data_IF_138576115024
#
_entry.id   IF_138576115024
#
_cell.length_a   1.000
_cell.length_b   1.000
_cell.length_c   1.000
_cell.angle_alpha   90.00
_cell.angle_beta   90.00
_cell.angle_gamma   90.00
#
_symmetry.space_group_name_H-M   'P 1'
#
loop_
_entity.id
_entity.type
_entity.pdbx_description
1 polymer ?
#
# COMPACT_ATOMS: atom_id res chain seq x y z
N UNK A 1 17.17 -4.57 15.04
CA UNK A 1 15.72 -4.27 13.68
C UNK A 1 15.93 -3.02 12.29
N UNK A 2 17.51 -2.69 12.54
CA UNK A 2 17.73 -1.93 11.72
C UNK A 2 18.60 -1.98 10.57
N UNK A 3 18.85 -3.16 10.13
CA UNK A 3 19.49 -3.40 9.23
C UNK A 3 18.74 -3.50 7.49
N UNK A 4 17.64 -3.57 7.62
CA UNK A 4 16.82 -3.44 6.96
C UNK A 4 16.56 -1.63 5.97
N UNK A 5 16.36 -1.24 6.82
CA UNK A 5 16.60 0.60 6.58
C UNK A 5 17.61 0.92 5.91
N UNK A 6 19.11 0.41 6.43
CA UNK A 6 20.27 0.72 6.02
C UNK A 6 20.65 -0.46 5.08
N UNK A 7 20.26 -0.87 4.12
CA UNK A 7 20.87 -2.11 3.46
C UNK A 7 20.87 -1.52 1.78
N UNK A 8 20.03 -0.08 1.86
CA UNK A 8 21.07 0.11 0.49
C UNK A 8 20.80 1.57 0.34
N UNK A 9 21.19 2.65 -0.29
CA UNK A 9 20.96 3.76 -0.17
C UNK A 9 20.31 4.57 -1.05
N UNK A 10 19.86 3.67 -1.78
CA UNK A 10 18.87 4.13 -2.97
C UNK A 10 18.09 3.13 -3.22
N UNK A 11 17.71 2.13 -2.60
CA UNK A 11 16.83 1.55 -2.21
C UNK A 11 16.04 0.77 -1.15
N UNK A 12 16.81 1.26 -0.42
CA UNK A 12 15.97 1.20 1.05
C UNK A 12 15.14 2.73 1.71
N UNK A 13 15.15 3.30 0.22
CA UNK A 13 14.07 4.64 0.82
C UNK A 13 12.12 4.32 0.52
N UNK A 14 11.33 5.13 0.25
CA UNK A 14 9.56 5.23 -0.16
C UNK A 14 10.39 5.38 -1.71
N UNK A 15 9.31 3.91 -1.84
CA UNK A 15 8.82 3.87 -3.41
C UNK A 15 7.66 4.04 -3.78
N UNK A 16 7.40 4.38 -4.89
CA UNK A 16 6.09 4.35 -5.71
C UNK A 16 6.04 3.90 -6.91
N UNK A 17 4.91 3.03 -6.87
CA UNK A 17 4.28 1.63 -8.16
C UNK A 17 2.94 2.50 -8.35
N UNK A 18 3.29 2.71 -9.76
CA UNK A 18 1.93 3.20 -10.36
C UNK A 18 1.25 2.06 -11.19
N UNK A 19 -0.33 1.88 -10.79
CA UNK A 19 -1.10 0.56 -10.81
C UNK A 19 -1.62 0.85 -12.37
N UNK A 20 -1.54 2.06 -13.11
CA UNK A 20 -2.05 1.91 -14.59
C UNK A 20 -0.90 1.27 -15.24
N UNK A 21 0.18 1.79 -15.19
CA UNK A 21 1.26 1.06 -15.70
C UNK A 21 2.06 -0.59 -15.41
N UNK A 22 1.56 -1.01 -14.19
CA UNK A 22 1.18 -2.18 -13.61
C UNK A 22 0.25 -3.15 -14.68
N UNK A 23 -0.76 -2.36 -15.20
CA UNK A 23 -1.84 -3.05 -15.88
C UNK A 23 -2.43 -2.47 -17.66
N UNK A 24 -1.73 -2.25 -17.92
CA UNK A 24 -1.77 -1.16 -19.34
C UNK A 24 -3.27 -1.73 -19.99
N UNK A 25 -3.17 -2.72 -20.28
CA UNK A 25 -4.60 -3.11 -20.96
C UNK A 25 -5.59 -3.74 -20.48
N UNK A 26 -5.81 -2.98 -18.55
CA UNK A 26 -6.89 -3.04 -18.21
C UNK A 26 -7.44 -1.78 -17.29
N UNK A 27 -8.81 -1.21 -17.80
CA UNK A 27 -9.06 -0.35 -17.31
C UNK A 27 -9.38 -0.80 -15.69
N UNK A 28 -9.04 -0.20 -14.60
CA UNK A 28 -9.17 -0.21 -12.78
C UNK A 28 -10.78 0.37 -12.74
N UNK A 29 -11.31 -0.28 -12.33
CA UNK A 29 -12.50 0.85 -11.89
C UNK A 29 -12.80 1.11 -10.26
N UNK A 30 -12.24 0.11 -9.62
CA UNK A 30 -11.74 0.31 -8.32
C UNK A 30 -10.65 -0.22 -7.44
N UNK A 31 -10.38 0.17 -6.72
CA UNK A 31 -8.55 -0.28 -5.62
C UNK A 31 -9.76 -0.07 -4.15
N UNK A 32 -9.59 -1.25 -3.60
CA UNK A 32 -9.58 -1.72 -1.71
C UNK A 32 -8.63 -1.79 -1.69
N UNK A 33 -8.21 -1.29 -0.75
CA UNK A 33 -6.98 -1.99 0.12
C UNK A 33 -7.25 -2.70 1.48
N UNK A 34 -6.80 -3.34 1.94
CA UNK A 34 -7.39 -4.73 2.38
C UNK A 34 -5.70 -5.37 3.62
N UNK A 35 -6.24 -5.97 4.86
CA UNK A 35 -5.32 -6.07 5.17
C UNK A 35 -4.20 -7.51 4.57
N UNK A 36 -3.64 -7.69 5.06
CA UNK A 36 -2.39 -8.94 4.74
C UNK A 36 -2.52 -10.03 4.01
N UNK A 37 -3.95 -10.69 4.78
CA UNK A 37 -4.88 -12.14 4.61
C UNK A 37 -5.96 -11.68 3.34
N UNK A 38 -5.69 -10.63 3.18
CA UNK A 38 -7.63 -10.08 2.19
C UNK A 38 -8.71 -10.23 2.78
N UNK A 39 -8.61 -10.20 4.08
CA UNK A 39 -9.94 -10.55 4.71
C UNK A 39 -10.57 -9.20 5.52
N UNK A 40 -10.14 -8.03 5.60
CA UNK A 40 -10.31 -6.73 6.53
C UNK A 40 -10.23 -5.61 5.63
N UNK A 41 -10.59 -4.43 5.20
CA UNK A 41 -10.24 -3.27 4.63
C UNK A 41 -9.43 -2.82 5.67
N UNK A 42 -8.24 -2.24 5.41
CA UNK A 42 -7.19 -1.66 6.17
C UNK A 42 -7.47 -0.08 6.83
N UNK A 43 -8.40 0.72 6.15
CA UNK A 43 -8.45 1.70 6.36
C UNK A 43 -10.11 1.17 8.24
N UNK A 44 -10.55 0.26 8.23
CA UNK A 44 -11.20 0.02 9.43
C UNK A 44 -9.98 -0.96 10.38
N UNK A 45 -9.35 -1.24 10.29
CA UNK A 45 -8.16 -1.84 11.31
C UNK A 45 -7.22 -0.86 11.58
N UNK A 46 -6.58 0.20 10.27
CA UNK A 46 -5.97 1.76 11.09
C UNK A 46 -7.21 2.02 12.19
N UNK A 47 -8.20 2.18 12.20
CA UNK A 47 -9.28 2.91 12.83
C UNK A 47 -9.31 2.41 14.02
N UNK A 48 -8.85 1.06 14.40
CA UNK A 48 -8.98 -0.03 15.38
C UNK A 48 -7.57 -0.43 16.39
N UNK A 49 -6.85 -0.33 15.96
CA UNK A 49 -5.68 -0.55 16.18
C UNK A 49 -4.85 0.25 17.65
N UNK A 50 -4.59 -0.38 18.35
CA UNK A 50 -4.54 0.16 19.93
C UNK A 50 -3.58 0.30 19.91
N UNK A 51 -3.08 1.44 20.68
CA UNK A 51 -2.07 2.60 20.85
C UNK A 51 -1.79 2.29 22.08
N UNK A 52 -0.45 2.05 22.22
CA UNK A 52 0.41 1.17 23.28
C UNK A 52 1.72 2.11 23.78
N UNK A 53 1.74 2.61 25.05
CA UNK A 53 3.05 3.28 25.29
C UNK A 53 3.84 2.49 25.81
N UNK A 54 4.86 2.56 25.28
CA UNK A 54 6.02 1.35 25.63
C UNK A 54 7.12 2.11 26.29
N UNK A 55 7.74 1.22 27.43
CA UNK A 55 8.68 1.81 28.39
C UNK A 55 10.11 2.27 27.47
N UNK A 56 10.42 2.81 27.24
CA UNK A 56 11.96 3.11 27.44
C UNK A 56 11.60 3.37 25.60
N UNK A 57 10.75 3.70 25.15
CA UNK A 57 10.65 4.77 23.66
C UNK A 57 11.08 5.99 23.80
N UNK A 58 12.37 6.00 23.32
CA UNK A 58 13.11 7.82 22.70
C UNK A 58 12.28 7.74 21.44
N UNK A 59 11.49 8.62 21.71
CA UNK A 59 10.44 9.19 20.20
C UNK A 59 10.53 8.51 18.93
N UNK A 60 9.41 7.72 18.73
CA UNK A 60 9.80 6.72 17.99
C UNK A 60 9.49 7.06 16.65
N UNK A 61 10.81 7.19 15.86
CA UNK A 61 11.51 7.50 14.59
C UNK A 61 10.08 6.80 14.21
N UNK A 62 9.08 7.74 13.59
CA UNK A 62 7.86 7.39 13.08
C UNK A 62 7.68 6.35 12.09
N UNK A 63 7.44 5.36 12.16
CA UNK A 63 7.26 4.36 11.48
C UNK A 63 6.89 4.53 9.74
N UNK A 64 7.74 5.07 8.76
CA UNK A 64 7.51 5.79 7.75
C UNK A 64 6.38 4.85 6.74
N UNK A 65 5.46 4.87 6.68
CA UNK A 65 4.46 4.10 5.64
C UNK A 65 4.16 5.05 4.78
N UNK A 66 3.76 4.09 3.45
CA UNK A 66 3.35 4.96 2.36
C UNK A 66 1.94 5.12 2.35
N UNK A 67 1.96 6.38 2.15
CA UNK A 67 0.17 7.22 2.24
C UNK A 67 -0.56 6.24 2.05
N UNK A 68 -1.92 6.70 1.70
CA UNK A 68 -3.33 6.38 1.24
C UNK A 68 -3.39 6.37 -0.49
N UNK A 69 -3.81 5.51 -1.17
CA UNK A 69 -3.74 5.35 -2.59
C UNK A 69 -4.37 6.78 -2.89
N UNK A 70 -4.36 7.63 -3.72
CA UNK A 70 -4.44 8.73 -4.59
C UNK A 70 -5.78 8.02 -5.41
N UNK A 71 -6.92 8.30 -5.56
CA UNK A 71 -8.11 7.56 -6.48
C UNK A 71 -7.59 8.25 -8.07
N UNK A 72 -7.16 8.98 -8.21
CA UNK A 72 -7.03 9.87 -9.61
C UNK A 72 -5.84 8.88 -10.28
N UNK A 73 -4.21 9.27 -9.44
CA UNK A 73 -3.51 9.14 -9.83
C UNK A 73 -3.25 7.38 -10.17
N UNK A 74 -3.82 6.61 -8.93
CA UNK A 74 -3.48 4.99 -8.86
C UNK A 74 -2.20 4.60 -8.79
N UNK A 75 -1.07 5.47 -7.73
CA UNK A 75 -0.15 5.48 -7.36
C UNK A 75 -0.06 4.85 -6.03
N UNK A 76 0.92 3.92 -5.56
CA UNK A 76 1.08 3.50 -4.20
C UNK A 76 2.39 3.41 -3.59
N UNK A 77 2.60 4.21 -2.27
CA UNK A 77 3.72 4.08 -1.84
C UNK A 77 4.39 2.78 -1.08
N UNK A 78 5.24 2.21 -1.37
CA UNK A 78 6.18 1.69 -0.09
C UNK A 78 7.06 1.54 0.44
N UNK A 79 6.53 1.83 2.07
CA UNK A 79 8.33 1.73 2.57
C UNK A 79 9.05 0.46 3.01
N UNK A 80 10.12 1.19 3.37
CA UNK A 80 11.08 -0.38 3.57
C UNK A 80 10.28 -1.43 4.47
N UNK A 81 10.22 -2.73 3.73
CA UNK A 81 9.79 -3.77 4.66
C UNK A 81 7.74 -3.57 4.37
N UNK A 82 7.58 -2.57 3.65
CA UNK A 82 6.38 -2.74 3.83
C UNK A 82 5.20 -3.53 2.65
N UNK A 83 4.37 -4.42 2.91
CA UNK A 83 3.60 -5.19 2.70
C UNK A 83 1.91 -4.45 2.43
N UNK A 84 1.69 -4.14 1.06
CA UNK A 84 0.45 -3.88 0.96
C UNK A 84 -0.40 -4.27 0.13
N UNK A 85 -1.40 -5.07 0.69
CA UNK A 85 -2.67 -5.50 -0.07
C UNK A 85 -3.93 -4.91 -1.24
N UNK A 86 -3.86 -5.39 -1.80
CA UNK A 86 -5.08 -4.91 -2.72
C UNK A 86 -6.19 -5.33 -3.43
N UNK A 87 -6.91 -5.36 -3.48
CA UNK A 87 -8.68 -6.06 -4.41
C UNK A 87 -8.19 -5.03 -5.34
N UNK A 88 -7.57 -5.74 -6.36
CA UNK A 88 -8.35 -4.30 -8.05
C UNK A 88 -9.22 -4.86 -8.79
N UNK A 89 -10.93 -3.92 -8.48
CA UNK A 89 -12.03 -4.66 -9.73
C UNK A 89 -11.18 -3.89 -11.04
N UNK A 90 -11.35 -4.65 -12.02
CA UNK A 90 -11.13 -3.93 -13.70
C UNK A 90 -12.12 -3.94 -14.54
N UNK A 91 -12.86 -2.84 -15.31
CA UNK A 91 -14.02 -3.09 -16.06
C UNK A 91 -13.74 -4.24 -17.26
N UNK A 92 -14.66 -5.30 -16.77
CA UNK A 92 -14.07 -5.93 -18.37
C UNK A 92 -14.95 -5.04 -19.76
N UNK A 93 -14.43 -4.76 -20.76
CA UNK A 93 -14.74 -4.50 -22.03
C UNK A 93 -16.14 -5.46 -22.25
N UNK A 94 -16.91 -4.88 -22.69
CA UNK A 94 -17.92 -5.67 -23.60
C UNK A 94 -17.38 -6.13 -24.41
N UNK A 95 -17.71 -7.26 -24.75
CA UNK A 95 -16.66 -8.29 -25.40
C UNK A 95 -17.91 -7.82 -26.59
N UNK A 96 -17.88 -6.36 -27.40
CA UNK A 96 -18.62 -6.47 -28.80
C UNK A 96 -18.51 -7.45 -29.62
N UNK A 97 -18.92 -8.15 -30.23
CA UNK A 97 -19.19 -9.29 -31.63
C UNK A 97 -20.61 -10.32 -31.52
N UNK A 98 -21.34 -9.28 -31.86
CA UNK A 98 -22.01 -9.15 -33.73
C UNK A 98 -21.99 -10.25 -33.81
#
# INVERSE_FOLDING_TARGET
>A
MYAKIEEDKDYSVVASVELKKLFPNKKISKVTELSLSANQERADMEKKRLVWKVAGSTEERGVVRGGPVDPAKLAVELAPMEIRTFLIDFNYLQMFSS
#
